data_IF_012135779888
#
_entry.id   IF_012135779888
#
_cell.length_a   1.000
_cell.length_b   1.000
_cell.length_c   1.000
_cell.angle_alpha   90.00
_cell.angle_beta   90.00
_cell.angle_gamma   90.00
#
_symmetry.space_group_name_H-M   'P 1'
#
loop_
_entity.id
_entity.type
_entity.pdbx_description
1 polymer ?
#
# COMPACT_ATOMS: atom_id res chain seq x y z
N UNK A 1 4.40 8.28 -14.28
CA UNK A 1 4.09 7.43 -12.85
C UNK A 1 2.68 7.97 -12.65
N UNK A 2 1.61 6.73 -11.72
CA UNK A 2 0.60 6.93 -11.52
C UNK A 2 0.16 8.02 -10.50
N UNK A 3 -0.61 8.93 -10.63
CA UNK A 3 -1.00 10.34 -9.79
C UNK A 3 -0.59 9.31 -7.88
N UNK A 4 -1.74 8.47 -8.05
CA UNK A 4 -1.70 8.13 -6.60
C UNK A 4 -0.57 7.32 -5.81
N UNK A 5 0.61 7.18 -6.70
CA UNK A 5 2.16 6.88 -6.26
C UNK A 5 2.78 8.17 -5.70
N UNK A 6 2.27 9.65 -5.76
CA UNK A 6 3.13 10.75 -5.27
C UNK A 6 2.67 10.67 -3.57
N UNK A 7 1.45 10.05 -3.42
CA UNK A 7 1.57 9.93 -1.48
C UNK A 7 2.85 8.51 -1.41
N UNK A 8 3.28 9.04 -0.23
CA UNK A 8 4.32 8.09 0.32
C UNK A 8 3.77 7.40 0.92
N UNK A 9 2.84 7.58 1.83
CA UNK A 9 1.61 6.60 2.69
C UNK A 9 1.32 5.48 1.45
N UNK A 10 0.66 5.77 0.78
CA UNK A 10 -0.35 5.14 -0.43
C UNK A 10 0.66 3.97 -1.12
N UNK A 11 2.01 4.74 -1.13
CA UNK A 11 2.71 4.05 -2.15
C UNK A 11 3.45 2.64 -1.17
N UNK A 12 3.77 2.95 0.45
CA UNK A 12 4.31 1.92 1.04
C UNK A 12 3.31 1.42 1.39
N UNK A 13 1.87 1.54 1.82
CA UNK A 13 1.28 0.30 2.10
C UNK A 13 0.53 -0.50 0.86
N UNK A 14 0.72 0.17 -0.42
CA UNK A 14 0.73 -0.88 -1.90
C UNK A 14 2.10 -1.83 -1.91
N UNK A 15 3.34 -1.02 -1.58
CA UNK A 15 4.65 -1.73 -1.56
C UNK A 15 4.60 -3.06 0.09
N UNK A 16 3.95 -2.84 0.91
CA UNK A 16 3.90 -3.96 1.85
C UNK A 16 2.86 -4.90 1.34
N UNK A 17 1.65 -4.33 0.73
CA UNK A 17 0.31 -5.36 0.15
C UNK A 17 1.34 -6.44 -0.96
N UNK A 18 2.07 -5.72 -1.59
CA UNK A 18 2.83 -6.56 -2.48
C UNK A 18 3.86 -8.08 -1.58
N UNK A 19 4.47 -7.31 -1.12
CA UNK A 19 5.01 -8.24 -0.34
C UNK A 19 4.82 -9.26 0.53
N UNK A 20 4.07 -8.94 1.24
CA UNK A 20 2.91 -10.31 2.29
C UNK A 20 1.73 -10.63 1.43
N UNK A 21 1.73 -10.29 0.32
CA UNK A 21 0.05 -10.73 -0.71
C UNK A 21 -1.20 -10.63 0.02
N UNK A 22 -1.37 -10.40 1.28
CA UNK A 22 -2.49 -9.90 2.06
C UNK A 22 -2.36 -9.68 3.41
N UNK A 23 -2.99 -8.88 3.94
CA UNK A 23 -2.95 -7.95 5.57
C UNK A 23 -3.98 -7.80 6.08
N UNK A 24 -4.02 -7.98 6.98
CA UNK A 24 -5.52 -7.33 8.05
C UNK A 24 -4.96 -5.87 8.06
N UNK A 25 -5.86 -4.78 8.56
CA UNK A 25 -5.63 -3.24 8.54
C UNK A 25 -4.57 -3.34 9.92
N UNK A 26 -4.74 -3.82 10.77
CA UNK A 26 -3.75 -3.29 11.87
C UNK A 26 -2.67 -4.19 11.90
N UNK A 27 -2.45 -5.18 11.44
CA UNK A 27 -1.45 -5.66 10.91
C UNK A 27 -0.46 -4.70 9.67
N UNK A 28 -1.22 -4.18 8.63
CA UNK A 28 -0.51 -3.41 7.95
C UNK A 28 -0.37 -2.29 8.52
N UNK A 29 -1.30 -1.32 9.54
CA UNK A 29 -0.98 -0.41 10.10
C UNK A 29 0.32 -0.40 11.29
N UNK A 30 0.27 -1.58 11.48
CA UNK A 30 1.53 -1.53 12.57
C UNK A 30 2.90 -2.00 11.98
N UNK A 31 3.07 -2.53 10.69
CA UNK A 31 3.77 -2.63 10.06
C UNK A 31 4.75 -1.45 9.52
N UNK A 32 3.67 -0.81 8.81
CA UNK A 32 3.55 0.91 8.25
C UNK A 32 4.59 1.89 9.68
N UNK A 33 3.84 1.36 10.52
CA UNK A 33 4.61 2.20 11.63
C UNK A 33 6.03 1.74 12.23
N UNK A 34 5.97 0.47 12.18
CA UNK A 34 7.27 0.07 12.73
C UNK A 34 8.43 0.68 11.17
N UNK A 35 7.75 0.51 9.69
CA UNK A 35 8.84 0.87 8.83
C UNK A 35 9.23 2.25 9.31
N UNK A 36 8.30 3.07 9.33
CA UNK A 36 8.14 4.94 9.82
C UNK A 36 8.93 5.24 11.44
N UNK A 37 8.88 4.39 12.33
CA UNK A 37 9.32 4.57 13.93
C UNK A 37 8.55 5.43 14.13
N UNK A 38 7.31 5.34 13.42
CA UNK A 38 5.98 6.83 14.17
C UNK A 38 4.67 6.09 14.57
N UNK A 39 3.83 6.41 15.28
CA UNK A 39 2.72 6.44 15.33
C UNK A 39 1.85 7.04 14.09
N UNK A 40 0.78 6.14 13.65
CA UNK A 40 -0.26 6.70 12.48
C UNK A 40 -1.20 7.09 13.25
N UNK A 41 -1.87 8.32 13.24
CA UNK A 41 -3.26 8.31 13.52
C UNK A 41 -4.32 7.46 12.51
N UNK A 42 -4.96 6.94 13.54
CA UNK A 42 -5.74 5.40 12.33
C UNK A 42 -6.72 6.14 10.98
N UNK A 43 -7.56 7.27 11.78
CA UNK A 43 -8.10 7.54 10.97
C UNK A 43 -7.23 8.26 9.33
N UNK A 44 -6.17 8.69 9.72
CA UNK A 44 -5.44 9.26 8.45
C UNK A 44 -4.65 7.86 8.01
N UNK A 45 -4.44 6.57 8.73
CA UNK A 45 -4.28 5.27 8.15
C UNK A 45 -5.43 4.89 7.18
N UNK A 46 -6.08 4.66 8.24
CA UNK A 46 -7.84 4.18 7.31
C UNK A 46 -8.02 4.63 6.10
N UNK A 47 -8.13 6.52 6.45
CA UNK A 47 -8.42 7.24 5.10
C UNK A 47 -7.70 7.12 3.96
N UNK A 48 -6.32 7.03 3.89
CA UNK A 48 -5.72 6.38 2.99
C UNK A 48 -5.98 4.73 2.13
N UNK A 49 -5.94 4.05 3.22
CA UNK A 49 -6.09 2.63 2.67
C UNK A 49 -7.39 3.18 1.72
N UNK A 50 -8.70 3.37 2.28
CA UNK A 50 -9.87 3.59 1.79
C UNK A 50 -9.77 4.65 0.33
N UNK A 51 -9.05 5.17 0.62
CA UNK A 51 -8.48 5.88 -1.00
C UNK A 51 -8.24 4.79 -1.64
N UNK A 52 -7.06 4.11 -1.75
CA UNK A 52 -6.62 3.03 -2.35
C UNK A 52 -7.77 2.06 -2.76
N UNK A 53 -8.77 1.80 -1.84
CA UNK A 53 -9.92 0.57 -2.40
C UNK A 53 -10.73 1.59 -3.17
N UNK A 54 -10.80 2.91 -3.16
CA UNK A 54 -11.87 3.60 -3.94
C UNK A 54 -11.66 3.68 -5.13
N UNK A 55 -9.88 3.90 -5.40
CA UNK A 55 -9.04 4.14 -7.16
C UNK A 55 -9.31 2.43 -7.50
N UNK A 56 -9.66 1.52 -6.64
CA UNK A 56 -9.42 0.08 -7.35
C UNK A 56 -8.35 -0.64 -7.17
N UNK A 57 -7.24 -0.10 -6.75
CA UNK A 57 -5.96 -0.36 -6.14
C UNK A 57 -5.52 -1.80 -5.46
N UNK A 58 -6.45 -1.81 -4.72
CA UNK A 58 -6.92 -2.91 -3.39
C UNK A 58 -7.45 -2.98 -3.26
N UNK A 59 -8.26 -4.14 -2.76
CA UNK A 59 -9.92 -5.13 -2.24
C UNK A 59 -9.06 -4.97 -0.76
N UNK A 60 -11.01 -4.74 -0.37
CA UNK A 60 -11.28 -4.92 1.18
C UNK A 60 -12.39 -6.33 1.52
N UNK A 61 -11.90 -7.21 2.06
CA UNK A 61 -12.33 -8.45 2.14
C UNK A 61 -12.63 -8.88 3.73
N UNK A 62 -13.99 -8.83 3.84
CA UNK A 62 -14.05 -9.39 5.51
C UNK A 62 -14.06 -10.58 6.26
N UNK A 63 -12.89 -11.18 6.76
CA UNK A 63 -12.78 -12.42 7.37
C UNK A 63 -12.81 -12.69 8.48
N UNK A 64 -14.23 -13.14 9.20
CA UNK A 64 -14.22 -12.71 10.49
C UNK A 64 -14.76 -11.38 11.12
N UNK A 65 -13.72 -11.24 12.05
CA UNK A 65 -13.91 -10.12 12.84
C UNK A 65 -13.05 -8.78 12.28
N UNK A 66 -11.78 -9.60 11.13
CA UNK A 66 -11.10 -8.53 10.56
C UNK A 66 -11.19 -8.65 9.05
N UNK A 67 -11.06 -7.48 8.78
CA UNK A 67 -11.19 -6.67 7.38
C UNK A 67 -9.36 -7.15 6.68
N UNK A 68 -9.54 -7.81 5.40
CA UNK A 68 -8.32 -8.00 5.09
C UNK A 68 -7.81 -7.43 3.55
N UNK A 69 -6.75 -6.97 3.18
CA UNK A 69 -6.54 -5.99 2.38
C UNK A 69 -5.39 -7.00 1.20
N UNK A 70 -6.38 -6.35 -0.40
CA UNK A 70 -4.89 -7.24 -1.23
C UNK A 70 -4.93 -6.33 -2.25
N UNK A 71 -3.60 -6.08 -2.93
CA UNK A 71 -3.64 -5.62 -4.46
C UNK A 71 -4.72 -5.99 -5.44
N UNK A 72 -5.07 -5.06 -6.02
CA UNK A 72 -5.89 -5.62 -7.21
C UNK A 72 -5.00 -5.85 -8.17
N UNK A 73 -4.94 -6.70 -9.61
CA UNK A 73 -3.96 -6.40 -10.52
C UNK A 73 -3.70 -5.24 -10.82
N UNK A 74 -4.34 -3.85 -11.02
CA UNK A 74 -4.11 -2.62 -11.32
C UNK A 74 -3.28 -2.17 -10.05
N UNK A 75 -3.61 -2.49 -8.68
CA UNK A 75 -2.20 -1.83 -7.36
C UNK A 75 -1.00 -2.77 -8.09
N UNK A 76 -1.04 -4.12 -8.16
CA UNK A 76 0.17 -4.71 -8.36
C UNK A 76 0.91 -4.24 -9.86
N UNK A 77 0.62 -3.52 -10.67
CA UNK A 77 0.88 -2.89 -11.93
C UNK A 77 1.66 -1.56 -11.28
N UNK A 78 1.18 -0.96 -11.04
CA UNK A 78 1.74 0.37 -10.16
C UNK A 78 2.50 0.21 -9.21
N UNK A 79 2.41 -0.60 -8.58
CA UNK A 79 3.99 -1.09 -8.01
C UNK A 79 5.24 -1.56 -8.73
N UNK A 80 4.72 -2.03 -9.49
CA UNK A 80 6.07 -2.69 -10.68
C UNK A 80 6.42 -1.57 -11.45
N UNK A 81 4.97 -0.74 -11.97
CA UNK A 81 5.80 0.51 -12.54
C UNK A 81 6.37 1.38 -11.59
N UNK A 82 6.59 1.66 -10.52
CA UNK A 82 7.05 2.18 -9.57
C UNK A 82 8.40 2.13 -8.93
N UNK A 83 8.37 0.73 -9.67
CA UNK A 83 9.71 -0.01 -9.00
C UNK A 83 10.29 0.00 -10.07
N UNK A 84 10.10 0.06 -11.28
CA UNK A 84 10.78 0.00 -12.71
C UNK A 84 11.52 1.57 -12.78
N UNK A 85 10.74 1.97 -12.47
CA UNK A 85 10.75 3.65 -12.47
C UNK A 85 12.00 4.20 -11.87
N UNK A 86 11.77 3.58 -10.43
CA UNK A 86 12.97 3.83 -9.39
C UNK A 86 14.30 3.37 -10.09
N UNK A 87 14.12 1.90 -10.44
CA UNK A 87 16.00 1.03 -10.85
C UNK A 87 16.26 1.68 -12.12
N UNK A 88 15.48 2.46 -13.27
CA UNK A 88 15.89 3.24 -14.20
C UNK A 88 17.32 4.38 -13.54
N UNK A 89 16.65 4.73 -12.39
CA UNK A 89 17.29 5.91 -11.96
C UNK A 89 18.70 5.77 -11.11
N UNK A 90 18.24 4.75 -10.19
CA UNK A 90 19.49 4.34 -9.13
C UNK A 90 20.03 3.24 -10.24
N UNK A 91 19.68 2.54 -10.83
CA UNK A 91 20.69 2.19 -11.30
C UNK A 91 21.54 2.38 -12.69
N UNK A 92 21.31 3.56 -12.77
CA UNK A 92 21.67 4.23 -14.03
C UNK A 92 23.05 4.54 -14.22
N UNK A 93 23.78 3.88 -14.98
CA UNK A 93 25.59 3.98 -14.80
C UNK A 93 25.31 4.70 -15.74
#
# INVERSE_FOLDING_TARGET
MTQWLQSGRRRDICALLYDAGALHGQELKSTLEATYDTRIEPAAFYGSLDALVGRGLVTKRTDGIHDVYRLTDAGVGGVESHYAWLSERLDAD
#
